data_IF_869018827042
#
_entry.id   IF_869018827042
#
_cell.length_a   1.000
_cell.length_b   1.000
_cell.length_c   1.000
_cell.angle_alpha   90.00
_cell.angle_beta   90.00
_cell.angle_gamma   90.00
#
_symmetry.space_group_name_H-M   'P 1'
#
loop_
_entity.id
_entity.type
_entity.pdbx_description
1 polymer ?
#
# COMPACT_ATOMS: atom_id res chain seq x y z
N UNK A 1 4.01 57.52 44.13
CA UNK A 1 4.06 56.02 44.53
C UNK A 1 3.80 55.15 43.54
N UNK A 2 4.66 54.12 43.80
CA UNK A 2 6.45 54.02 44.22
C UNK A 2 6.76 52.64 43.26
N UNK A 3 7.94 52.69 42.72
CA UNK A 3 8.17 51.38 42.09
C UNK A 3 8.73 50.95 43.44
N UNK A 4 9.21 49.54 43.08
CA UNK A 4 10.53 48.63 43.42
C UNK A 4 10.58 47.11 42.66
N UNK A 5 11.74 47.60 41.90
CA UNK A 5 11.97 45.97 41.10
C UNK A 5 13.47 45.66 42.07
N UNK A 6 13.92 44.44 41.93
CA UNK A 6 15.78 44.02 42.87
C UNK A 6 15.72 42.87 41.56
N UNK A 7 16.49 43.52 40.82
CA UNK A 7 17.91 42.61 40.46
C UNK A 7 18.83 42.30 41.88
N UNK A 8 19.70 41.09 41.69
CA UNK A 8 20.75 40.85 41.67
C UNK A 8 21.07 39.99 41.42
N UNK A 9 22.36 39.90 40.67
CA UNK A 9 23.80 39.61 40.35
C UNK A 9 24.29 38.72 40.93
N UNK A 10 25.41 37.45 40.33
CA UNK A 10 26.25 36.39 40.48
C UNK A 10 27.76 37.30 41.06
N UNK A 11 28.22 36.54 41.63
CA UNK A 11 29.69 36.01 40.72
C UNK A 11 30.14 34.53 40.92
N UNK A 12 31.02 34.23 39.60
CA UNK A 12 32.23 33.29 39.85
C UNK A 12 33.36 33.30 40.74
N UNK A 13 34.35 32.04 40.87
CA UNK A 13 34.12 30.65 41.67
C UNK A 13 35.89 31.42 42.34
N UNK A 14 36.51 30.33 43.37
CA UNK A 14 38.09 30.59 43.61
C UNK A 14 38.53 28.97 44.14
N UNK A 15 40.23 28.58 44.73
CA UNK A 15 39.68 27.27 44.22
C UNK A 15 40.88 27.06 45.10
N UNK A 16 41.21 25.16 45.18
CA UNK A 16 42.61 24.50 45.45
C UNK A 16 43.13 24.89 46.99
N UNK A 17 43.28 23.86 47.40
CA UNK A 17 43.53 23.13 48.44
C UNK A 17 44.56 22.30 48.57
N UNK A 18 46.02 21.79 48.58
CA UNK A 18 46.43 20.99 48.31
C UNK A 18 46.82 20.33 50.14
N UNK A 19 47.25 18.88 49.73
CA UNK A 19 48.38 18.18 50.66
C UNK A 19 47.30 17.48 51.84
N UNK A 20 48.28 16.24 52.40
CA UNK A 20 49.29 15.12 51.88
C UNK A 20 49.03 14.32 52.27
N UNK A 21 49.50 12.44 52.02
CA UNK A 21 50.44 11.92 53.12
C UNK A 21 49.61 10.13 52.60
N UNK A 22 50.88 9.91 51.63
CA UNK A 22 51.29 8.48 51.42
C UNK A 22 52.22 7.27 52.65
N UNK A 23 52.39 6.73 53.01
CA UNK A 23 51.82 5.17 52.53
C UNK A 23 51.86 3.83 53.16
N UNK A 24 50.78 3.17 53.21
CA UNK A 24 51.26 1.64 54.26
C UNK A 24 50.70 0.72 52.98
N UNK A 25 51.37 -0.28 52.82
CA UNK A 25 51.32 -1.30 51.78
C UNK A 25 50.30 -2.48 52.55
N UNK A 26 49.80 -3.28 51.59
CA UNK A 26 48.84 -4.35 51.72
C UNK A 26 48.11 -4.97 50.95
N UNK A 27 48.48 -5.85 49.85
CA UNK A 27 47.30 -6.61 49.00
C UNK A 27 47.24 -6.57 47.97
N UNK A 28 47.58 -7.65 46.85
CA UNK A 28 47.49 -7.93 45.66
C UNK A 28 46.10 -8.22 45.44
N UNK A 29 44.84 -7.52 44.48
CA UNK A 29 43.57 -7.71 44.04
C UNK A 29 43.55 -7.30 42.70
N UNK A 30 43.74 -7.13 42.22
CA UNK A 30 43.82 -6.81 40.45
C UNK A 30 41.88 -6.43 40.58
N UNK A 31 41.07 -5.79 39.87
CA UNK A 31 39.72 -6.41 39.65
C UNK A 31 39.53 -6.46 38.88
N UNK A 32 38.84 -7.98 39.03
CA UNK A 32 38.59 -8.86 38.48
C UNK A 32 37.33 -7.78 37.53
N UNK A 33 38.36 -8.12 35.44
CA UNK A 33 37.31 -7.89 34.77
C UNK A 33 36.06 -8.24 34.63
N UNK A 34 34.90 -7.15 34.89
CA UNK A 34 33.72 -7.62 34.94
C UNK A 34 33.87 -7.99 33.19
N UNK A 35 33.14 -9.50 33.11
CA UNK A 35 32.97 -9.83 31.63
C UNK A 35 32.05 -9.23 31.68
N UNK A 36 32.31 -8.12 30.31
CA UNK A 36 31.45 -7.72 29.01
C UNK A 36 30.69 -8.64 28.19
N UNK A 37 29.09 -8.52 28.89
CA UNK A 37 28.65 -9.73 28.05
C UNK A 37 28.44 -9.06 26.31
N UNK A 38 28.61 -10.10 25.58
CA UNK A 38 28.51 -9.67 24.29
C UNK A 38 26.91 -9.03 23.84
N UNK A 39 27.76 -8.10 22.81
CA UNK A 39 26.31 -7.23 21.79
C UNK A 39 24.61 -8.07 21.78
N UNK A 40 23.79 -7.75 21.64
CA UNK A 40 22.91 -8.31 20.56
C UNK A 40 23.46 -8.70 19.33
N UNK A 41 22.84 -9.78 19.10
CA UNK A 41 23.29 -10.16 18.05
C UNK A 41 23.20 -12.10 17.28
N UNK A 42 23.05 -12.49 16.26
CA UNK A 42 23.47 -13.62 16.16
C UNK A 42 24.45 -14.73 16.56
N UNK A 43 24.44 -15.53 17.09
CA UNK A 43 25.88 -16.46 17.70
C UNK A 43 25.22 -17.74 17.19
N UNK A 44 26.56 -18.57 17.12
CA UNK A 44 26.38 -19.91 17.55
C UNK A 44 25.67 -20.64 18.86
N UNK A 45 24.39 -21.73 18.07
CA UNK A 45 22.81 -22.09 18.97
C UNK A 45 24.10 -22.74 19.83
N UNK A 46 23.95 -22.37 21.37
CA UNK A 46 24.37 -23.06 22.45
C UNK A 46 23.77 -24.17 22.88
N UNK A 47 22.69 -24.67 21.98
CA UNK A 47 21.73 -26.00 22.47
C UNK A 47 22.79 -26.83 22.11
N UNK A 48 22.47 -28.30 22.75
CA UNK A 48 23.22 -29.79 22.08
C UNK A 48 23.02 -29.83 20.91
N UNK A 49 21.73 -29.75 20.38
CA UNK A 49 20.77 -30.38 19.39
C UNK A 49 20.44 -29.12 18.14
N UNK A 50 21.14 -28.00 18.74
CA UNK A 50 20.94 -26.48 17.86
C UNK A 50 21.86 -26.86 16.50
N UNK A 51 21.11 -26.44 15.58
CA UNK A 51 21.91 -26.73 14.12
C UNK A 51 21.72 -25.01 13.67
N UNK A 52 23.20 -24.16 13.50
CA UNK A 52 23.22 -23.04 13.32
C UNK A 52 23.20 -21.80 14.49
N UNK A 53 22.22 -20.82 14.30
CA UNK A 53 22.90 -19.89 14.70
C UNK A 53 21.27 -19.48 15.86
N UNK A 54 21.53 -18.88 16.90
CA UNK A 54 20.85 -18.15 17.74
C UNK A 54 20.51 -16.98 18.45
N UNK A 55 19.67 -16.15 18.38
CA UNK A 55 19.58 -14.72 18.72
C UNK A 55 19.91 -14.57 19.88
N UNK A 56 20.31 -14.08 20.44
CA UNK A 56 21.38 -13.70 21.64
C UNK A 56 20.58 -12.11 22.06
N UNK A 57 19.66 -11.64 23.07
CA UNK A 57 19.46 -10.31 23.05
C UNK A 57 20.19 -9.53 23.79
N UNK A 58 21.21 -9.60 24.52
CA UNK A 58 22.02 -9.10 25.20
C UNK A 58 21.94 -9.54 26.82
N UNK A 59 20.94 -10.12 27.22
CA UNK A 59 20.56 -10.25 28.86
C UNK A 59 20.19 -12.32 28.59
N UNK A 60 19.50 -12.50 27.03
CA UNK A 60 19.31 -13.77 27.54
C UNK A 60 19.24 -14.37 25.89
N UNK A 61 19.18 -16.04 25.64
CA UNK A 61 19.34 -16.55 24.57
C UNK A 61 17.79 -16.70 24.32
N UNK A 62 17.39 -16.27 23.24
CA UNK A 62 16.27 -16.14 22.62
C UNK A 62 15.71 -17.35 21.43
N UNK A 63 14.14 -17.62 21.16
CA UNK A 63 13.93 -18.63 20.85
C UNK A 63 13.82 -18.70 19.09
N UNK A 64 14.35 -17.54 18.37
CA UNK A 64 14.58 -17.54 17.03
C UNK A 64 16.53 -18.03 17.22
N UNK A 65 16.33 -18.83 16.01
CA UNK A 65 16.97 -19.55 15.59
C UNK A 65 16.98 -19.77 13.68
N UNK A 66 18.49 -19.28 13.09
CA UNK A 66 18.44 -19.45 12.02
C UNK A 66 19.90 -20.47 11.27
N UNK A 67 19.40 -20.95 10.23
CA UNK A 67 20.66 -21.68 9.64
C UNK A 67 21.87 -21.22 9.73
N UNK A 68 23.23 -21.74 9.39
CA UNK A 68 24.51 -21.29 9.46
C UNK A 68 24.64 -20.39 8.15
N UNK A 69 25.08 -19.11 8.05
CA UNK A 69 25.32 -18.64 6.18
C UNK A 69 26.38 -19.15 6.29
N UNK A 70 27.32 -19.69 6.44
CA UNK A 70 28.43 -20.50 6.09
C UNK A 70 28.25 -21.99 5.81
N UNK A 71 27.28 -22.37 6.14
CA UNK A 71 26.70 -23.54 5.14
C UNK A 71 25.74 -24.20 3.91
N UNK A 72 25.85 -22.93 3.17
CA UNK A 72 25.19 -23.08 1.61
C UNK A 72 25.96 -23.70 1.03
N UNK A 73 25.42 -24.83 0.36
CA UNK A 73 25.98 -26.55 -0.52
C UNK A 73 26.63 -25.41 -1.83
N UNK A 74 28.34 -25.82 -1.62
CA UNK A 74 28.83 -25.35 -2.59
C UNK A 74 28.06 -25.94 -4.10
N UNK A 75 28.46 -25.69 -5.16
CA UNK A 75 27.71 -25.53 -6.77
C UNK A 75 28.47 -26.86 -6.91
N UNK A 76 27.70 -28.11 -7.37
CA UNK A 76 28.59 -29.33 -7.47
C UNK A 76 29.38 -29.52 -8.89
N UNK A 77 30.68 -29.61 -9.13
CA UNK A 77 31.19 -29.10 -10.57
C UNK A 77 30.96 -31.18 -11.34
N UNK A 78 30.79 -30.67 -12.87
CA UNK A 78 30.26 -31.73 -13.21
C UNK A 78 31.13 -33.04 -13.71
N UNK A 79 31.64 -34.55 -13.67
CA UNK A 79 32.35 -35.45 -13.43
C UNK A 79 33.07 -35.89 -14.95
N UNK A 80 33.75 -35.44 -15.24
CA UNK A 80 35.32 -35.27 -16.06
C UNK A 80 34.93 -37.05 -16.31
N UNK A 81 34.26 -36.89 -17.29
CA UNK A 81 34.26 -38.77 -17.82
C UNK A 81 35.55 -39.04 -18.94
N UNK A 82 36.34 -39.48 -18.95
CA UNK A 82 37.48 -40.43 -20.05
C UNK A 82 36.82 -40.93 -20.66
N UNK A 83 37.69 -40.54 -21.57
CA UNK A 83 37.49 -41.25 -23.26
C UNK A 83 38.00 -42.53 -22.95
N UNK A 84 37.70 -43.57 -23.71
CA UNK A 84 37.87 -45.00 -23.89
C UNK A 84 37.04 -45.97 -25.24
N UNK A 85 37.18 -45.58 -26.50
CA UNK A 85 36.33 -46.30 -27.55
C UNK A 85 37.26 -48.56 -27.28
N UNK A 86 36.98 -48.90 -27.96
CA UNK A 86 37.44 -49.63 -28.54
C UNK A 86 36.60 -50.08 -29.95
N UNK A 87 37.39 -50.94 -30.94
CA UNK A 87 36.41 -51.51 -32.53
C UNK A 87 35.76 -52.03 -32.46
N UNK A 88 34.87 -52.34 -33.29
CA UNK A 88 33.99 -53.55 -34.39
C UNK A 88 34.49 -54.66 -34.88
N UNK A 89 33.56 -55.86 -35.29
CA UNK A 89 32.93 -55.56 -36.53
C UNK A 89 31.61 -56.50 -36.51
N UNK A 90 30.87 -56.17 -37.76
CA UNK A 90 29.69 -57.01 -38.80
C UNK A 90 28.52 -56.60 -38.37
N UNK A 91 27.67 -56.61 -39.48
CA UNK A 91 25.64 -56.50 -39.37
C UNK A 91 25.26 -55.11 -40.53
N UNK A 92 25.17 -55.97 -42.09
CA UNK A 92 24.96 -54.95 -43.31
C UNK A 92 23.46 -54.23 -43.22
N UNK A 93 23.20 -53.53 -43.46
CA UNK A 93 21.43 -52.64 -43.73
C UNK A 93 21.40 -51.51 -44.44
N UNK A 94 21.77 -51.20 -45.46
CA UNK A 94 21.53 -49.93 -46.84
C UNK A 94 21.34 -48.28 -46.56
N UNK A 95 21.24 -47.50 -47.31
CA UNK A 95 21.76 -46.05 -46.96
C UNK A 95 20.47 -45.49 -48.15
N UNK A 96 20.43 -44.18 -48.99
CA UNK A 96 20.90 -43.04 -48.37
C UNK A 96 19.86 -41.86 -48.98
N UNK A 97 19.96 -40.37 -48.15
CA UNK A 97 19.50 -39.45 -49.06
C UNK A 97 20.10 -38.32 -47.92
N UNK A 98 21.93 -38.11 -47.84
CA UNK A 98 22.24 -36.53 -48.66
C UNK A 98 21.40 -35.33 -48.24
N UNK A 99 22.28 -34.64 -47.27
CA UNK A 99 23.53 -34.15 -47.17
C UNK A 99 23.97 -32.90 -47.57
N UNK A 100 24.05 -31.86 -46.39
CA UNK A 100 25.00 -30.66 -46.63
C UNK A 100 25.35 -30.18 -44.98
N UNK A 101 26.52 -29.75 -45.49
CA UNK A 101 27.33 -29.35 -44.69
C UNK A 101 27.64 -28.01 -43.71
N UNK A 102 28.74 -28.16 -42.82
CA UNK A 102 28.19 -27.00 -41.28
C UNK A 102 28.42 -25.48 -42.62
N UNK A 103 27.99 -24.36 -41.28
CA UNK A 103 28.24 -23.23 -41.10
C UNK A 103 28.53 -22.69 -39.71
N UNK A 104 30.21 -22.20 -39.67
CA UNK A 104 30.35 -21.72 -38.16
C UNK A 104 30.21 -20.08 -37.99
N UNK A 105 30.24 -20.49 -36.06
CA UNK A 105 30.32 -18.66 -35.97
C UNK A 105 29.04 -18.06 -35.25
N UNK A 106 28.32 -18.60 -34.75
CA UNK A 106 27.51 -17.38 -33.96
C UNK A 106 27.55 -16.95 -32.86
N UNK A 107 28.23 -16.10 -32.17
CA UNK A 107 27.98 -15.18 -30.60
C UNK A 107 27.15 -15.37 -30.01
N UNK A 108 26.40 -15.79 -28.90
CA UNK A 108 25.33 -15.67 -28.46
C UNK A 108 24.80 -14.24 -27.50
N UNK A 109 23.98 -13.52 -28.00
CA UNK A 109 24.25 -12.32 -27.63
C UNK A 109 23.89 -11.75 -26.21
N UNK A 110 24.44 -11.12 -25.31
CA UNK A 110 24.43 -11.17 -23.67
C UNK A 110 22.67 -10.69 -23.84
N UNK A 111 22.10 -11.63 -23.30
CA UNK A 111 20.10 -11.21 -23.12
C UNK A 111 20.53 -10.09 -22.02
N UNK A 112 19.75 -8.99 -22.28
CA UNK A 112 19.89 -7.84 -20.98
C UNK A 112 19.23 -8.35 -19.94
N UNK A 113 20.17 -7.66 -18.93
CA UNK A 113 20.26 -8.31 -17.45
C UNK A 113 18.77 -8.16 -16.95
N UNK A 114 17.79 -9.09 -16.45
CA UNK A 114 17.10 -9.54 -15.77
C UNK A 114 17.91 -8.98 -14.21
N UNK A 115 17.44 -7.87 -13.51
CA UNK A 115 17.71 -7.77 -12.24
C UNK A 115 17.42 -9.05 -11.63
N UNK A 116 18.36 -9.60 -11.13
CA UNK A 116 18.53 -10.79 -10.03
C UNK A 116 18.79 -10.05 -8.61
N UNK A 117 17.63 -9.69 -8.46
CA UNK A 117 17.29 -8.87 -6.62
C UNK A 117 18.04 -10.49 -5.81
N UNK A 118 18.94 -9.83 -5.26
CA UNK A 118 19.77 -10.81 -4.54
C UNK A 118 19.31 -10.88 -3.17
N UNK A 119 18.05 -10.55 -2.61
CA UNK A 119 17.24 -11.41 -1.31
C UNK A 119 16.30 -12.46 -1.92
N UNK A 120 16.87 -13.55 -2.39
CA UNK A 120 16.46 -14.94 -1.86
C UNK A 120 16.28 -15.17 -1.06
N UNK A 121 14.58 -15.02 -0.01
CA UNK A 121 14.32 -15.18 1.37
C UNK A 121 14.22 -17.03 1.21
N UNK A 122 14.94 -17.90 2.02
CA UNK A 122 15.31 -18.81 2.64
C UNK A 122 14.26 -18.96 3.89
N UNK A 123 12.99 -19.21 3.36
CA UNK A 123 11.59 -19.82 4.03
C UNK A 123 10.60 -20.22 3.03
N UNK A 124 10.48 -21.43 2.98
CA UNK A 124 9.53 -21.91 2.38
C UNK A 124 7.60 -21.23 1.96
N UNK A 125 7.76 -19.50 1.90
CA UNK A 125 6.69 -19.03 1.51
C UNK A 125 6.92 -18.61 0.14
N UNK A 126 5.69 -19.42 -0.77
CA UNK A 126 5.51 -19.23 -1.77
C UNK A 126 5.14 -17.58 -2.18
N UNK A 127 6.46 -17.12 -3.80
CA UNK A 127 6.18 -16.30 -3.95
C UNK A 127 4.55 -15.10 -4.23
N UNK A 128 4.21 -13.93 -4.17
CA UNK A 128 3.44 -13.57 -4.11
C UNK A 128 2.90 -13.93 -5.90
N UNK A 129 1.94 -14.47 -6.03
CA UNK A 129 1.60 -14.84 -7.43
C UNK A 129 0.54 -13.66 -7.58
N UNK A 130 1.07 -12.37 -8.09
CA UNK A 130 0.45 -11.28 -8.99
C UNK A 130 1.16 -10.24 -8.64
N UNK A 131 0.98 -9.09 -9.11
CA UNK A 131 1.57 -7.83 -9.25
C UNK A 131 2.16 -6.93 -7.75
N UNK A 132 3.07 -6.96 -7.36
CA UNK A 132 3.92 -6.04 -6.08
C UNK A 132 3.93 -4.87 -6.27
N UNK A 133 4.07 -4.02 -5.17
CA UNK A 133 4.57 -2.80 -4.74
C UNK A 133 6.21 -2.85 -4.81
N UNK A 134 7.01 -2.18 -5.38
CA UNK A 134 8.46 -1.67 -5.08
C UNK A 134 9.04 -3.14 -4.13
N UNK A 135 8.57 -2.62 -2.59
CA UNK A 135 9.14 -3.46 -1.47
C UNK A 135 8.69 -4.66 -1.64
N UNK A 136 7.98 -5.07 -2.49
CA UNK A 136 7.24 -6.61 -2.35
C UNK A 136 5.90 -7.13 -1.77
N UNK A 137 5.15 -5.92 -1.80
CA UNK A 137 3.48 -6.62 -0.82
C UNK A 137 2.40 -6.97 -2.25
N UNK A 138 2.11 -7.85 -2.04
CA UNK A 138 1.03 -7.86 -3.08
C UNK A 138 -0.02 -6.73 -3.43
N UNK A 139 -0.03 -6.56 -4.37
CA UNK A 139 -1.22 -5.46 -4.76
C UNK A 139 -3.29 -5.62 -4.97
N UNK A 140 -3.63 -5.01 -4.10
CA UNK A 140 -5.56 -5.59 -4.18
C UNK A 140 -5.69 -6.39 -5.53
N UNK A 141 -5.59 -7.01 -5.50
CA UNK A 141 -7.26 -7.54 -6.77
C UNK A 141 -7.98 -6.62 -7.08
N UNK A 142 -8.34 -6.46 -8.68
CA UNK A 142 -9.23 -5.63 -9.31
C UNK A 142 -10.70 -5.94 -8.83
N UNK A 143 -10.93 -7.35 -9.09
CA UNK A 143 -12.23 -7.80 -8.13
C UNK A 143 -12.68 -7.78 -6.73
N UNK A 144 -11.52 -7.78 -5.63
CA UNK A 144 -11.47 -7.12 -4.34
C UNK A 144 -11.94 -5.40 -4.42
N UNK A 145 -11.08 -4.81 -5.43
CA UNK A 145 -11.54 -3.81 -5.90
C UNK A 145 -12.89 -2.89 -5.33
N UNK A 146 -13.17 -3.74 -6.79
CA UNK A 146 -14.57 -3.98 -7.31
C UNK A 146 -15.41 -3.70 -5.79
N UNK A 147 -15.54 -5.02 -5.13
CA UNK A 147 -16.46 -5.18 -4.26
C UNK A 147 -16.37 -4.77 -3.29
N UNK A 148 -15.36 -3.71 -3.17
CA UNK A 148 -14.65 -2.76 -1.72
C UNK A 148 -15.89 -1.63 -1.92
N UNK A 149 -15.93 -1.08 -4.14
CA UNK A 149 -16.38 -0.07 -3.91
C UNK A 149 -17.54 -0.42 -3.90
N UNK A 150 -18.30 -1.40 -4.08
CA UNK A 150 -19.98 -1.42 -3.87
C UNK A 150 -20.43 -1.61 -2.52
N UNK A 151 -19.37 -1.86 -1.54
CA UNK A 151 -19.96 -2.52 -0.26
C UNK A 151 -19.42 -0.71 0.33
N UNK A 152 -18.80 0.16 -0.06
CA UNK A 152 -18.34 1.80 0.71
C UNK A 152 -19.98 2.52 -0.55
N UNK A 153 -20.57 1.79 -1.56
CA UNK A 153 -21.39 2.72 -2.41
C UNK A 153 -22.40 2.20 -1.59
N UNK A 154 -23.16 0.72 -1.33
CA UNK A 154 -24.15 0.53 -0.39
C UNK A 154 -24.04 1.59 0.86
N UNK A 155 -23.22 1.61 1.45
CA UNK A 155 -23.12 2.16 3.01
C UNK A 155 -22.90 3.72 2.90
N UNK A 156 -23.06 4.38 1.64
CA UNK A 156 -22.99 6.08 1.56
C UNK A 156 -24.65 5.75 1.28
N UNK A 157 -25.17 4.96 0.27
CA UNK A 157 -26.29 5.41 -0.14
C UNK A 157 -27.56 5.05 0.77
N UNK A 158 -27.20 4.13 1.92
CA UNK A 158 -28.35 4.27 2.78
C UNK A 158 -27.77 5.36 3.69
N UNK A 159 -26.69 5.82 3.80
CA UNK A 159 -26.39 6.95 4.94
C UNK A 159 -27.03 8.58 4.40
N UNK A 160 -26.68 8.62 2.67
CA UNK A 160 -27.57 9.56 2.26
C UNK A 160 -28.73 9.88 2.31
N UNK A 161 -29.24 8.49 2.13
CA UNK A 161 -31.01 7.97 2.23
C UNK A 161 -31.40 8.46 3.11
N UNK A 162 -31.10 8.10 4.76
CA UNK A 162 -31.15 8.12 5.81
C UNK A 162 -31.52 9.42 6.18
N UNK A 163 -30.17 10.63 5.41
CA UNK A 163 -30.23 12.07 5.76
C UNK A 163 -30.89 13.01 4.92
N UNK A 164 -31.56 12.30 3.76
CA UNK A 164 -32.43 12.98 2.50
C UNK A 164 -33.55 12.84 3.09
N UNK A 165 -34.29 11.68 3.84
CA UNK A 165 -35.80 11.52 4.35
C UNK A 165 -35.99 11.67 5.92
N UNK A 166 -34.92 12.21 6.33
CA UNK A 166 -35.00 13.16 7.96
C UNK A 166 -35.18 14.53 7.73
N UNK A 167 -34.17 14.84 6.57
CA UNK A 167 -33.71 16.24 7.27
C UNK A 167 -34.52 17.08 5.89
N UNK A 168 -34.93 16.43 4.70
CA UNK A 168 -35.09 16.52 3.38
C UNK A 168 -36.23 15.82 2.84
N UNK A 169 -37.19 15.53 3.71
CA UNK A 169 -38.41 14.71 2.86
C UNK A 169 -39.46 15.24 2.14
N UNK A 170 -39.29 16.70 1.94
CA UNK A 170 -40.19 17.17 1.40
C UNK A 170 -39.61 16.92 -0.76
N UNK A 171 -38.46 17.10 -0.83
CA UNK A 171 -37.62 16.37 -2.02
C UNK A 171 -38.00 14.81 -2.25
N UNK A 172 -38.77 14.12 -1.55
CA UNK A 172 -38.94 12.58 -1.82
C UNK A 172 -40.75 13.08 -2.52
N UNK A 173 -41.15 13.92 -1.62
CA UNK A 173 -42.51 14.22 -2.20
C UNK A 173 -42.36 14.83 -3.49
N UNK A 174 -41.58 15.74 -3.43
CA UNK A 174 -41.33 16.75 -5.08
C UNK A 174 -41.04 15.67 -6.18
N UNK A 175 -40.02 14.76 -5.86
CA UNK A 175 -39.89 13.44 -6.68
C UNK A 175 -41.22 12.73 -7.32
N UNK A 176 -41.78 12.19 -6.21
CA UNK A 176 -43.09 11.73 -6.53
C UNK A 176 -44.01 12.73 -7.30
N UNK A 177 -44.57 13.87 -7.05
CA UNK A 177 -45.53 14.57 -7.97
C UNK A 177 -44.25 14.61 -9.42
N UNK A 178 -43.35 14.67 -9.53
CA UNK A 178 -42.39 14.99 -10.94
C UNK A 178 -42.35 13.57 -11.73
N UNK A 179 -42.59 12.48 -11.07
CA UNK A 179 -42.77 11.42 -11.61
C UNK A 179 -44.47 11.18 -12.33
N UNK A 180 -45.39 11.70 -11.35
CA UNK A 180 -46.61 11.87 -11.34
C UNK A 180 -46.92 12.77 -12.37
N UNK A 181 -46.16 13.52 -12.83
CA UNK A 181 -46.81 15.26 -13.50
C UNK A 181 -45.78 14.70 -15.24
N UNK A 182 -44.62 13.60 -14.99
CA UNK A 182 -44.16 13.12 -16.31
C UNK A 182 -44.98 12.15 -16.80
N UNK A 183 -45.35 11.33 -15.82
CA UNK A 183 -45.94 10.22 -16.38
C UNK A 183 -47.67 10.23 -17.33
N UNK A 184 -48.16 11.63 -16.50
CA UNK A 184 -49.37 12.24 -17.61
C UNK A 184 -49.40 12.97 -18.23
N UNK A 185 -48.08 13.67 -18.64
CA UNK A 185 -48.01 14.48 -20.19
C UNK A 185 -47.62 13.29 -21.04
N UNK A 186 -46.82 12.12 -20.60
CA UNK A 186 -46.38 10.82 -21.85
C UNK A 186 -47.68 10.49 -21.92
N UNK A 187 -48.46 10.00 -21.15
CA UNK A 187 -49.88 9.57 -21.20
C UNK A 187 -50.87 10.12 -22.35
N UNK A 188 -50.90 11.26 -21.98
CA UNK A 188 -51.70 12.60 -22.98
C UNK A 188 -51.15 12.90 -24.40
N UNK A 189 -49.48 12.34 -24.37
CA UNK A 189 -48.95 12.60 -25.96
C UNK A 189 -48.71 14.38 -26.07
N UNK A 190 -48.16 14.85 -24.66
CA UNK A 190 -47.91 16.15 -24.05
C UNK A 190 -46.29 15.98 -24.17
N UNK A 191 -45.33 16.77 -24.55
CA UNK A 191 -44.11 16.85 -24.44
C UNK A 191 -43.67 18.10 -23.77
N UNK A 192 -44.86 18.89 -23.02
CA UNK A 192 -44.31 19.92 -21.55
C UNK A 192 -44.59 19.22 -20.62
N UNK A 193 -43.72 19.06 -20.02
CA UNK A 193 -43.49 18.47 -18.56
C UNK A 193 -41.92 19.19 -18.06
N UNK A 194 -42.09 19.25 -16.71
CA UNK A 194 -41.06 19.71 -15.98
C UNK A 194 -39.41 18.43 -15.89
N UNK A 195 -38.62 19.09 -16.37
CA UNK A 195 -37.28 17.97 -16.89
C UNK A 195 -36.29 17.79 -15.62
N UNK A 196 -36.95 17.88 -14.44
CA UNK A 196 -35.92 17.66 -13.76
C UNK A 196 -37.47 17.83 -12.26
N UNK A 197 -37.20 16.92 -11.20
CA UNK A 197 -37.55 17.03 -9.47
C UNK A 197 -37.08 18.06 -8.75
N UNK A 198 -36.31 18.92 -9.29
CA UNK A 198 -36.02 19.86 -8.79
C UNK A 198 -36.39 21.30 -9.34
N UNK A 199 -37.41 21.20 -10.38
CA UNK A 199 -38.27 22.59 -10.82
C UNK A 199 -38.31 23.46 -9.85
N UNK A 200 -38.34 24.73 -10.77
CA UNK A 200 -39.05 25.46 -8.91
C UNK A 200 -40.38 25.59 -8.86
N UNK A 201 -41.21 24.69 -9.91
CA UNK A 201 -42.91 24.24 -9.96
C UNK A 201 -42.93 23.08 -8.69
N UNK A 202 -42.12 22.65 -8.05
CA UNK A 202 -41.84 22.01 -7.01
C UNK A 202 -41.56 22.40 -5.08
N UNK A 203 -41.11 24.01 -5.29
CA UNK A 203 -40.70 24.10 -4.24
C UNK A 203 -39.03 23.99 -3.62
N UNK A 204 -38.58 22.68 -4.23
CA UNK A 204 -37.68 22.39 -3.47
C UNK A 204 -35.96 22.39 -3.97
N UNK A 205 -35.80 23.51 -4.88
CA UNK A 205 -34.46 23.83 -5.42
C UNK A 205 -33.83 24.09 -4.84
N UNK A 206 -33.71 25.17 -3.86
CA UNK A 206 -33.03 25.14 -3.02
C UNK A 206 -32.37 24.11 -1.86
N UNK A 207 -33.33 23.50 -1.34
CA UNK A 207 -33.45 22.14 -0.21
C UNK A 207 -31.75 21.11 -1.28
N UNK A 208 -32.49 20.55 -2.88
CA UNK A 208 -31.76 19.62 -3.38
C UNK A 208 -30.79 20.12 -3.22
N UNK A 209 -29.93 21.64 -3.93
CA UNK A 209 -28.53 21.94 -3.80
C UNK A 209 -28.24 22.06 -2.54
N UNK A 210 -28.61 22.39 -1.36
CA UNK A 210 -27.69 22.01 0.19
C UNK A 210 -28.15 20.06 0.64
N UNK A 211 -28.95 19.97 -0.03
CA UNK A 211 -29.00 18.22 0.14
C UNK A 211 -27.75 17.65 -0.67
N UNK A 212 -27.18 18.18 -2.14
CA UNK A 212 -26.08 17.45 -2.57
C UNK A 212 -24.80 18.20 -2.60
N UNK A 213 -24.70 19.23 -1.67
CA UNK A 213 -23.59 19.60 -0.97
C UNK A 213 -23.39 18.68 -0.08
N UNK A 214 -23.99 18.43 1.17
CA UNK A 214 -24.12 17.82 2.10
C UNK A 214 -23.55 16.61 2.24
N UNK A 215 -24.24 15.84 1.01
CA UNK A 215 -23.85 14.51 0.44
C UNK A 215 -22.64 14.55 -0.05
N UNK A 216 -22.07 15.35 -1.04
CA UNK A 216 -20.80 15.64 -1.28
C UNK A 216 -19.21 15.43 0.30
N UNK A 217 -20.16 16.65 1.04
CA UNK A 217 -19.45 16.43 2.28
C UNK A 217 -19.19 15.35 2.92
N UNK A 218 -20.51 14.89 3.24
CA UNK A 218 -20.54 13.62 4.24
C UNK A 218 -19.64 12.42 3.41
N UNK A 219 -19.75 12.38 2.10
CA UNK A 219 -19.03 11.53 1.22
C UNK A 219 -17.73 11.84 1.45
N UNK A 220 -17.06 13.13 1.31
CA UNK A 220 -15.36 13.20 1.52
C UNK A 220 -15.03 13.14 2.67
N UNK A 221 -16.05 13.49 3.57
CA UNK A 221 -15.88 13.35 5.34
C UNK A 221 -15.27 11.97 4.98
N UNK A 222 -16.34 10.77 5.19
CA UNK A 222 -16.00 9.80 5.87
C UNK A 222 -14.43 8.81 4.79
N UNK A 223 -14.76 9.43 3.68
CA UNK A 223 -13.27 8.73 2.82
C UNK A 223 -12.13 9.09 3.55
N UNK A 224 -12.12 10.54 3.41
CA UNK A 224 -11.04 11.46 4.25
C UNK A 224 -10.20 10.97 5.32
N UNK A 225 -11.16 11.24 6.31
CA UNK A 225 -11.78 10.60 7.61
C UNK A 225 -10.59 9.21 7.78
N UNK A 226 -11.57 7.99 6.90
CA UNK A 226 -11.03 7.17 7.18
C UNK A 226 -9.98 7.26 6.24
N UNK A 227 -9.18 7.45 5.35
CA UNK A 227 -7.67 7.28 4.80
C UNK A 227 -6.74 7.73 5.90
N UNK A 228 -7.27 8.94 6.76
CA UNK A 228 -6.22 9.34 7.32
C UNK A 228 -6.08 8.33 8.87
N UNK A 229 -6.90 7.73 9.28
CA UNK A 229 -7.04 7.07 10.68
C UNK A 229 -6.87 5.66 10.04
N UNK A 230 -7.36 5.07 9.25
CA UNK A 230 -7.29 3.49 8.97
C UNK A 230 -6.53 3.20 7.80
N UNK A 231 -6.35 4.09 6.70
CA UNK A 231 -5.56 3.53 5.34
C UNK A 231 -6.58 2.95 4.90
N UNK A 232 -7.56 2.60 5.05
CA UNK A 232 -8.51 2.18 4.13
C UNK A 232 -10.74 2.51 4.46
N UNK A 233 -11.09 2.47 3.66
CA UNK A 233 -12.73 2.53 3.36
C UNK A 233 -13.17 1.35 4.47
N UNK A 234 -14.06 1.07 4.94
CA UNK A 234 -15.03 -0.13 5.44
C UNK A 234 -14.84 -1.23 4.39
N UNK A 235 -15.43 -0.72 3.05
CA UNK A 235 -15.63 -1.85 2.08
C UNK A 235 -14.17 -2.28 1.60
N UNK A 236 -12.94 -1.46 1.88
CA UNK A 236 -11.62 -1.89 1.66
C UNK A 236 -11.35 -2.75 2.51
N UNK A 237 -11.14 -2.49 3.89
CA UNK A 237 -10.97 -3.08 5.45
C UNK A 237 -11.84 -4.64 5.47
N UNK A 238 -13.12 -4.59 5.18
CA UNK A 238 -13.95 -5.80 4.45
C UNK A 238 -13.22 -6.84 3.69
N UNK A 239 -12.63 -6.29 2.70
CA UNK A 239 -12.13 -6.91 1.51
C UNK A 239 -10.51 -7.11 1.36
N UNK A 240 -10.15 -6.62 3.00
CA UNK A 240 -8.75 -7.45 2.88
C UNK A 240 -7.99 -6.25 2.67
N UNK A 241 -8.19 -4.84 1.79
CA UNK A 241 -7.55 -3.94 1.22
C UNK A 241 -6.92 -2.80 2.42
N UNK A 242 -5.73 -2.33 2.09
CA UNK A 242 -5.06 -0.98 2.45
C UNK A 242 -4.62 -0.48 1.34
N UNK A 243 -4.71 1.06 1.74
CA UNK A 243 -3.86 1.75 1.08
C UNK A 243 -3.17 2.70 1.87
N UNK A 244 -1.82 2.31 0.35
CA UNK A 244 -0.56 2.54 1.41
C UNK A 244 0.25 3.78 0.25
N UNK A 245 1.55 4.74 0.29
CA UNK A 245 2.49 5.41 -0.23
C UNK A 245 2.55 4.60 -1.47
N UNK A 246 2.53 5.04 -2.96
CA UNK A 246 3.09 4.04 -3.95
C UNK A 246 4.64 3.29 -3.85
N UNK A 247 4.54 2.65 -4.56
CA UNK A 247 6.10 1.66 -4.04
C UNK A 247 6.67 1.35 -2.79
N UNK A 248 4.96 1.93 -1.41
CA UNK A 248 5.92 1.61 -0.37
C UNK A 248 4.81 0.63 0.25
N UNK A 249 4.80 -0.62 -0.07
CA UNK A 249 3.66 -1.62 0.36
C UNK A 249 3.82 -2.05 2.36
N UNK A 250 4.81 -1.49 3.18
CA UNK A 250 5.33 -1.84 4.45
C UNK A 250 5.05 -0.22 4.95
N UNK A 251 4.40 0.36 4.50
CA UNK A 251 4.26 2.23 4.51
C UNK A 251 3.68 2.05 6.13
N UNK A 252 2.96 3.02 6.59
CA UNK A 252 2.25 3.12 7.82
C UNK A 252 1.57 3.01 7.43
N UNK A 253 -0.12 2.41 8.17
CA UNK A 253 -1.25 2.38 8.64
C UNK A 253 -1.98 3.61 7.77
N UNK A 254 -1.98 4.64 8.87
CA UNK A 254 -2.41 6.11 8.69
C UNK A 254 -1.95 7.08 7.58
N UNK A 255 -2.29 7.01 6.52
CA UNK A 255 -1.87 7.87 5.58
C UNK A 255 -1.90 9.72 6.03
N UNK A 256 -0.94 10.52 5.59
CA UNK A 256 -1.18 11.60 5.82
C UNK A 256 -2.18 12.37 5.75
N UNK A 257 -2.51 13.74 6.13
CA UNK A 257 -3.55 14.79 5.49
C UNK A 257 -3.69 15.20 4.37
N UNK A 258 -2.51 15.65 3.72
CA UNK A 258 -2.21 16.14 2.51
C UNK A 258 -2.83 14.70 1.25
N UNK A 259 -1.98 13.08 2.02
CA UNK A 259 -2.15 12.77 0.70
C UNK A 259 -3.52 12.28 0.99
N UNK A 260 -4.35 11.97 2.11
CA UNK A 260 -5.67 11.80 2.19
C UNK A 260 -6.80 12.84 1.85
N UNK A 261 -6.40 14.05 1.86
CA UNK A 261 -6.80 14.97 1.19
C UNK A 261 -7.00 15.07 -0.34
N UNK A 262 -5.69 15.21 -1.07
CA UNK A 262 -5.21 15.11 -2.39
C UNK A 262 -5.92 14.49 -2.88
N UNK A 263 -5.91 12.90 -2.62
CA UNK A 263 -6.83 11.47 -3.10
C UNK A 263 -8.06 11.56 -3.23
N UNK A 264 -8.82 11.76 -2.07
CA UNK A 264 -9.96 12.27 -1.91
C UNK A 264 -10.85 13.24 -2.97
N UNK A 265 -9.98 13.87 -2.76
CA UNK A 265 -10.22 16.19 -3.65
C UNK A 265 -10.29 15.43 -4.68
N UNK A 266 -9.27 14.87 -5.66
CA UNK A 266 -9.03 14.49 -6.75
C UNK A 266 -10.90 13.77 -7.39
N UNK A 267 -10.90 13.09 -6.52
CA UNK A 267 -12.00 12.06 -6.90
C UNK A 267 -13.33 12.91 -6.84
N UNK A 268 -13.50 14.10 -6.25
CA UNK A 268 -14.53 14.93 -5.62
C UNK A 268 -14.85 15.90 -6.34
N UNK A 269 -13.85 16.49 -6.41
CA UNK A 269 -13.67 17.56 -7.81
C UNK A 269 -14.24 17.60 -8.54
N UNK A 270 -14.11 15.57 -9.50
CA UNK A 270 -14.78 15.53 -10.59
C UNK A 270 -16.28 15.79 -10.69
N UNK A 271 -16.53 14.99 -9.09
CA UNK A 271 -17.55 14.75 -9.06
C UNK A 271 -18.79 16.22 -9.22
N UNK A 272 -18.16 17.47 -8.33
CA UNK A 272 -18.34 18.77 -8.20
C UNK A 272 -18.59 19.69 -9.92
N UNK A 273 -17.92 18.87 -10.77
CA UNK A 273 -18.16 19.37 -12.40
C UNK A 273 -19.16 18.75 -12.18
N UNK A 274 -20.09 17.92 -12.21
CA UNK A 274 -21.66 17.38 -12.48
C UNK A 274 -22.03 18.30 -11.60
N UNK A 275 -21.78 19.09 -10.85
CA UNK A 275 -23.28 19.86 -10.49
C UNK A 275 -23.39 20.94 -10.82
N UNK A 276 -22.42 21.81 -11.66
CA UNK A 276 -22.61 22.73 -12.57
C UNK A 276 -23.97 22.40 -13.49
N UNK A 277 -25.17 23.23 -13.54
CA UNK A 277 -25.82 22.73 -14.15
C UNK A 277 -26.24 23.63 -16.07
N UNK A 278 -24.83 23.24 -16.58
CA UNK A 278 -24.26 23.64 -17.83
C UNK A 278 -24.47 21.90 -18.50
N UNK A 279 -25.51 22.11 -19.03
CA UNK A 279 -25.78 20.46 -20.20
C UNK A 279 -24.38 19.91 -20.26
N UNK A 280 -23.42 20.92 -21.42
CA UNK A 280 -22.27 20.76 -21.78
C UNK A 280 -21.40 19.88 -20.87
N UNK A 281 -21.25 20.23 -19.52
CA UNK A 281 -20.27 20.11 -18.56
C UNK A 281 -20.36 18.95 -17.44
N UNK A 282 -21.61 19.10 -17.27
CA UNK A 282 -22.21 17.72 -15.96
C UNK A 282 -21.83 16.38 -16.84
N UNK A 283 -22.08 16.36 -18.25
CA UNK A 283 -21.00 14.78 -18.42
C UNK A 283 -19.57 14.21 -17.76
N UNK A 284 -19.07 15.47 -18.17
CA UNK A 284 -17.39 15.51 -18.07
C UNK A 284 -17.16 14.55 -16.47
N UNK A 285 -17.82 14.59 -15.14
CA UNK A 285 -17.28 14.42 -14.28
C UNK A 285 -17.44 12.63 -13.63
N UNK A 286 -18.74 11.63 -14.29
CA UNK A 286 -19.08 10.59 -14.70
C UNK A 286 -18.24 10.34 -15.31
N UNK A 287 -17.30 11.13 -16.77
CA UNK A 287 -16.70 10.09 -17.56
C UNK A 287 -15.18 10.13 -16.99
N UNK A 288 -15.11 11.27 -16.25
CA UNK A 288 -13.48 11.04 -15.42
C UNK A 288 -13.74 9.90 -14.24
N UNK A 289 -14.51 9.56 -13.37
CA UNK A 289 -14.82 8.53 -13.15
C UNK A 289 -14.64 6.95 -13.55
N UNK A 290 -14.98 7.03 -15.27
CA UNK A 290 -15.02 6.31 -15.71
C UNK A 290 -13.41 5.84 -16.16
N UNK A 291 -13.00 7.07 -16.56
CA UNK A 291 -11.74 7.09 -17.36
C UNK A 291 -10.47 6.37 -16.19
N UNK A 292 -10.95 7.08 -15.07
CA UNK A 292 -10.56 6.84 -14.05
C UNK A 292 -10.14 4.81 -13.58
N UNK A 293 -10.97 4.57 -13.16
CA UNK A 293 -11.17 3.13 -13.36
C UNK A 293 -10.12 2.38 -14.39
N UNK A 294 -10.90 2.73 -15.71
CA UNK A 294 -10.36 2.12 -16.66
C UNK A 294 -8.81 2.18 -16.51
N UNK A 295 -8.31 3.36 -16.16
CA UNK A 295 -6.47 3.50 -16.23
C UNK A 295 -6.35 2.43 -15.20
N UNK A 296 -7.05 2.33 -13.87
CA UNK A 296 -6.82 1.68 -12.47
C UNK A 296 -6.61 0.36 -13.45
N UNK A 297 -7.22 -0.54 -14.43
CA UNK A 297 -7.34 -1.90 -15.11
C UNK A 297 -6.55 -2.26 -16.06
N UNK A 298 -6.36 -1.19 -16.93
CA UNK A 298 -5.08 -1.24 -17.45
C UNK A 298 -3.58 -1.23 -16.84
N UNK A 299 -3.58 -0.38 -15.98
CA UNK A 299 -1.80 0.09 -15.43
C UNK A 299 -1.41 -1.46 -14.77
N UNK A 300 -0.24 -1.69 -14.94
CA UNK A 300 0.58 -2.50 -14.33
C UNK A 300 0.90 -2.50 -12.83
N UNK A 301 0.53 -0.84 -12.36
CA UNK A 301 1.00 -1.01 -10.90
C UNK A 301 -0.47 -1.05 -10.69
N UNK A 302 -1.51 -0.62 -11.11
CA UNK A 302 -3.22 -1.18 -10.85
C UNK A 302 -3.59 0.19 -9.76
N UNK A 303 -3.15 1.54 -10.26
CA UNK A 303 -2.87 2.71 -10.06
C UNK A 303 -4.12 3.40 -10.61
N UNK A 304 -4.75 3.72 -9.71
CA UNK A 304 -6.39 5.14 -10.08
C UNK A 304 -5.61 5.97 -10.78
N UNK A 305 -6.36 7.32 -11.46
CA UNK A 305 -5.58 8.34 -11.68
C UNK A 305 -5.78 9.19 -10.58
N UNK A 306 -6.41 9.15 -9.96
CA UNK A 306 -6.53 9.71 -8.39
C UNK A 306 -5.63 8.76 -7.62
N UNK A 307 -5.51 7.70 -7.74
CA UNK A 307 -4.17 7.45 -6.51
C UNK A 307 -2.97 7.94 -7.01
N UNK A 308 -2.74 7.67 -8.75
CA UNK A 308 -1.46 8.45 -9.49
C UNK A 308 -1.25 10.19 -8.57
N UNK A 309 -2.29 11.15 -8.44
CA UNK A 309 -2.08 11.99 -8.16
C UNK A 309 -1.99 12.42 -6.76
N UNK A 310 -2.14 11.24 -5.94
CA UNK A 310 -2.12 11.59 -4.62
C UNK A 310 -0.80 10.84 -3.88
N UNK A 311 -0.40 9.61 -5.05
CA UNK A 311 1.00 8.77 -4.77
C UNK A 311 0.89 7.73 -4.08
N UNK A 312 -0.40 7.40 -4.20
CA UNK A 312 -1.04 6.11 -3.64
C UNK A 312 -0.95 4.64 -4.18
N UNK A 313 -1.19 3.44 -3.33
CA UNK A 313 -1.57 2.16 -4.41
C UNK A 313 -2.13 1.22 -2.75
N UNK A 314 -3.42 0.42 -4.05
CA UNK A 314 -4.14 -0.50 -2.51
C UNK A 314 -3.25 -1.30 -3.09
N UNK A 315 -2.87 -2.28 -1.21
CA UNK A 315 -2.57 -3.77 -1.53
C UNK A 315 -3.27 -4.30 -0.58
N UNK A 316 -3.50 -5.77 -0.83
CA UNK A 316 -3.93 -6.67 -0.06
C UNK A 316 -3.10 -7.19 1.21
N UNK A 317 -4.03 -7.35 2.39
CA UNK A 317 -3.76 -7.54 3.39
C UNK A 317 -3.70 -9.11 3.82
N UNK A 318 -4.74 -9.58 2.71
CA UNK A 318 -4.68 -10.90 2.87
C UNK A 318 -3.54 -12.07 2.38
N UNK A 319 -2.99 -12.82 3.14
CA UNK A 319 -1.88 -14.29 2.46
C UNK A 319 -2.14 -13.91 1.29
#
# INVERSE_FOLDING_TARGET
MNEDPRNDHSPNPDPGDQRTGDPLSGGAGGPQSAQQLPPAGWYADPHPQGTGQRFWDGARWTHQTRPDPAAAPAPAQPPYGQDQSPYDPYGQGRPPYGGYAPQPGGCPRPQQGDYQNPWRSQAGFGYPTGRVTADGVRLGGWGARFVALLIDGVLMTVLQVVVLQVFFGDITDAMLRWEQDVMSAVSSGSTNYPSSPADPVYGVTAQWYVYGVLALLLGFAYFTLLMRFRGASLGQQAMGLRVVPAEHGRGPVALPWSTSLLRNGVWYAATLVGFVPVTLISPLGPLFQTVDIIYGLANGKRQTLHDRFARTQVISTRP
#
